data_IF_073303726137
#
_entry.id   IF_073303726137
#
_cell.length_a   1.000
_cell.length_b   1.000
_cell.length_c   1.000
_cell.angle_alpha   90.00
_cell.angle_beta   90.00
_cell.angle_gamma   90.00
#
_symmetry.space_group_name_H-M   'P 1'
#
loop_
_entity.id
_entity.type
_entity.pdbx_description
1 polymer ?
#
# COMPACT_ATOMS: atom_id res chain seq x y z
N UNK A 1 8.93 5.45 -28.93
CA UNK A 1 10.02 5.09 -27.77
C UNK A 1 9.28 5.16 -26.68
N UNK A 2 9.40 3.81 -25.91
CA UNK A 2 8.44 3.54 -24.61
C UNK A 2 8.32 3.77 -23.69
N UNK A 3 7.61 4.47 -23.11
CA UNK A 3 7.97 5.60 -21.72
C UNK A 3 7.57 4.58 -20.52
N UNK A 4 8.79 3.52 -20.18
CA UNK A 4 8.44 2.73 -19.16
C UNK A 4 8.92 3.54 -17.91
N UNK A 5 8.50 4.43 -17.27
CA UNK A 5 8.44 4.60 -15.88
C UNK A 5 9.02 3.80 -15.12
N UNK A 6 9.77 3.87 -14.17
CA UNK A 6 9.91 2.42 -13.07
C UNK A 6 9.01 2.82 -12.42
N UNK A 7 7.84 2.87 -12.33
CA UNK A 7 6.58 2.38 -11.62
C UNK A 7 5.83 1.58 -11.65
N UNK A 8 5.73 1.26 -12.89
CA UNK A 8 4.40 -0.14 -13.42
C UNK A 8 4.99 -0.32 -14.51
N UNK A 9 4.81 -2.05 -14.47
CA UNK A 9 4.76 -3.04 -15.92
C UNK A 9 3.55 -3.16 -15.74
N UNK A 10 3.57 -3.08 -17.74
CA UNK A 10 1.81 -3.28 -18.02
C UNK A 10 2.33 -4.52 -18.93
N UNK A 11 1.68 -5.95 -19.16
CA UNK A 11 1.50 -6.58 -19.94
C UNK A 11 1.12 -6.33 -21.58
N UNK A 12 0.62 -5.27 -21.68
CA UNK A 12 -0.06 -5.06 -23.05
C UNK A 12 0.33 -3.32 -23.43
N UNK A 13 -0.05 -3.08 -24.62
CA UNK A 13 -0.25 -1.62 -24.75
C UNK A 13 -1.65 -1.17 -24.83
N UNK A 14 -2.79 -2.33 -24.67
CA UNK A 14 -4.10 -1.71 -24.10
C UNK A 14 -4.46 -1.64 -23.43
N UNK A 15 -3.42 -2.15 -22.05
CA UNK A 15 -3.71 -2.16 -20.38
C UNK A 15 -2.83 -0.69 -20.53
N UNK A 16 -1.75 0.01 -21.03
CA UNK A 16 -1.09 1.13 -20.87
C UNK A 16 -2.08 2.03 -21.16
N UNK A 17 -2.96 2.03 -22.21
CA UNK A 17 -4.12 3.04 -22.75
C UNK A 17 -5.03 2.98 -21.99
N UNK A 18 -5.82 1.95 -21.31
CA UNK A 18 -6.73 2.25 -20.49
C UNK A 18 -6.37 2.94 -18.97
N UNK A 19 -5.09 2.46 -18.45
CA UNK A 19 -4.85 2.67 -17.52
C UNK A 19 -3.90 4.44 -17.13
N UNK A 20 -3.57 4.65 -18.71
CA UNK A 20 -2.75 5.80 -18.80
C UNK A 20 -3.54 7.30 -18.17
N UNK A 21 -4.50 7.62 -18.11
CA UNK A 21 -4.90 8.80 -17.30
C UNK A 21 -4.91 9.01 -15.80
N UNK A 22 -4.74 7.73 -15.33
CA UNK A 22 -4.37 7.83 -13.70
C UNK A 22 -2.95 7.77 -13.56
N UNK A 23 -2.33 6.73 -14.39
CA UNK A 23 -0.64 6.81 -14.64
C UNK A 23 -0.01 7.62 -14.74
N UNK A 24 -0.22 8.59 -15.39
CA UNK A 24 0.28 9.98 -15.96
C UNK A 24 0.11 10.52 -15.11
N UNK A 25 -0.85 10.92 -13.65
CA UNK A 25 -0.96 11.63 -12.86
C UNK A 25 0.04 11.39 -11.70
N UNK A 26 0.20 10.35 -11.56
CA UNK A 26 1.05 9.02 -10.20
C UNK A 26 2.61 9.43 -11.36
N UNK A 27 2.68 8.83 -12.33
CA UNK A 27 4.09 9.12 -12.94
C UNK A 27 4.83 10.44 -13.22
N UNK A 28 3.75 11.23 -12.98
CA UNK A 28 4.14 13.18 -12.84
C UNK A 28 4.55 13.41 -11.55
N UNK A 29 3.82 12.91 -10.91
CA UNK A 29 3.93 12.90 -8.72
C UNK A 29 5.44 12.21 -8.31
N UNK A 30 5.86 11.48 -8.92
CA UNK A 30 7.18 10.24 -8.87
C UNK A 30 7.95 11.27 -9.46
N UNK A 31 7.75 11.45 -10.29
CA UNK A 31 8.74 12.63 -10.95
C UNK A 31 9.66 13.70 -10.96
N UNK A 32 8.33 14.08 -10.04
CA UNK A 32 8.28 16.04 -9.51
C UNK A 32 8.70 15.52 -8.26
N UNK A 33 9.14 14.41 -7.56
CA UNK A 33 9.47 13.71 -6.30
C UNK A 33 11.17 13.54 -5.96
N UNK A 34 11.87 13.40 -7.47
CA UNK A 34 12.88 13.39 -7.49
C UNK A 34 13.29 12.04 -6.75
N UNK A 35 14.06 12.17 -5.63
CA UNK A 35 14.71 11.61 -4.55
C UNK A 35 13.92 11.33 -3.39
N UNK A 36 12.77 12.15 -3.30
CA UNK A 36 12.07 11.80 -2.02
C UNK A 36 10.46 11.30 -2.56
N UNK A 37 11.48 9.83 -2.24
CA UNK A 37 10.36 8.32 -2.81
C UNK A 37 10.69 7.24 -1.69
N UNK A 38 9.84 6.56 -1.31
CA UNK A 38 10.01 5.52 -0.77
C UNK A 38 9.51 3.94 -1.70
N UNK A 39 9.99 3.05 -1.52
CA UNK A 39 9.65 1.91 -1.99
C UNK A 39 8.09 1.42 -0.95
N UNK A 40 7.39 1.18 -1.48
CA UNK A 40 5.72 0.82 -0.51
C UNK A 40 5.25 -0.22 -0.97
N UNK A 41 4.67 -0.95 -0.24
CA UNK A 41 3.95 -2.46 -1.11
C UNK A 41 2.56 -1.65 -0.82
N UNK A 42 1.97 -2.50 -2.88
CA UNK A 42 0.77 -1.64 -3.04
C UNK A 42 -0.14 -3.20 -2.69
N UNK A 43 -0.99 -3.09 -1.88
CA UNK A 43 -2.36 -4.07 -2.35
C UNK A 43 -3.54 -3.57 -2.91
N UNK A 44 -3.07 -3.25 -4.20
CA UNK A 44 -4.23 -2.68 -5.12
C UNK A 44 -5.87 -3.64 -5.41
N UNK A 45 -6.71 -2.67 -5.22
CA UNK A 45 -7.95 -3.14 -4.68
C UNK A 45 -8.40 -4.19 -5.89
N UNK A 46 -7.92 -3.99 -7.49
CA UNK A 46 -8.92 -4.56 -8.45
C UNK A 46 -7.35 -5.59 -8.66
N UNK A 47 -5.77 -5.42 -8.05
CA UNK A 47 -5.37 -6.54 -8.28
C UNK A 47 -5.22 -7.74 -7.69
N UNK A 48 -4.32 -8.90 -8.26
CA UNK A 48 -4.55 -10.19 -7.42
C UNK A 48 -3.23 -10.56 -7.09
N UNK A 49 -2.22 -9.53 -6.98
CA UNK A 49 -1.12 -9.56 -6.24
C UNK A 49 -0.34 -8.16 -5.91
N UNK A 50 0.34 -8.28 -4.97
CA UNK A 50 0.73 -7.06 -4.36
C UNK A 50 2.06 -6.57 -4.99
N UNK A 51 2.22 -5.20 -5.69
CA UNK A 51 4.06 -5.01 -6.01
C UNK A 51 4.60 -3.61 -5.47
N UNK A 52 5.73 -3.31 -5.81
CA UNK A 52 6.35 -2.65 -4.88
C UNK A 52 5.49 -1.17 -5.93
N UNK A 53 5.79 -0.15 -5.04
CA UNK A 53 5.27 1.46 -6.15
C UNK A 53 6.43 2.32 -5.44
N UNK A 54 6.52 3.39 -5.97
CA UNK A 54 7.17 4.61 -5.53
C UNK A 54 6.45 5.57 -4.81
N UNK A 55 6.06 6.02 -3.85
CA UNK A 55 5.62 6.64 -2.73
C UNK A 55 6.41 8.11 -2.39
N UNK A 56 6.13 9.19 -3.41
CA UNK A 56 6.40 10.23 -2.99
C UNK A 56 6.13 10.65 -1.61
N UNK A 57 6.79 11.81 -1.05
CA UNK A 57 6.63 12.53 0.26
C UNK A 57 7.33 13.90 0.34
N UNK A 58 7.01 14.50 0.71
CA UNK A 58 7.30 15.74 1.30
C UNK A 58 7.54 16.40 2.58
N UNK A 59 8.60 17.25 2.64
CA UNK A 59 8.56 17.97 3.87
C UNK A 59 9.36 17.41 5.16
N UNK A 60 9.25 18.01 6.32
CA UNK A 60 10.67 17.29 6.91
C UNK A 60 10.87 16.18 7.39
N UNK A 61 8.94 16.28 7.44
CA UNK A 61 8.34 14.56 8.11
C UNK A 61 8.00 13.67 7.68
N UNK A 62 8.21 13.24 6.35
CA UNK A 62 7.74 12.39 5.37
C UNK A 62 6.55 12.74 4.93
N UNK A 63 5.60 13.64 4.88
CA UNK A 63 4.50 13.82 4.29
C UNK A 63 3.92 13.02 3.03
N UNK A 64 3.88 11.86 2.99
CA UNK A 64 3.50 10.75 2.03
C UNK A 64 2.27 11.39 0.99
N UNK A 65 2.66 11.19 0.34
CA UNK A 65 1.76 11.54 -0.93
C UNK A 65 0.84 10.36 -1.67
N UNK A 66 -0.30 10.59 -0.61
CA UNK A 66 -1.32 9.36 -0.64
C UNK A 66 -2.79 9.94 -1.19
N UNK A 67 -2.50 10.42 -2.25
CA UNK A 67 -3.86 11.31 -2.53
C UNK A 67 -4.10 10.05 -3.92
N UNK A 68 -3.15 9.60 -4.22
CA UNK A 68 -3.64 8.77 -6.28
C UNK A 68 -4.08 7.57 -5.55
N UNK A 69 -3.93 6.93 -4.27
CA UNK A 69 -4.82 5.36 -4.06
C UNK A 69 -5.95 6.26 -3.14
N UNK A 70 -5.93 7.33 -2.38
CA UNK A 70 -7.14 7.49 -1.37
C UNK A 70 -7.74 8.60 -1.53
N UNK A 71 -8.77 8.28 -2.51
CA UNK A 71 -9.99 9.43 -3.06
C UNK A 71 -11.40 9.75 -2.87
N UNK A 72 -11.34 10.73 -2.57
CA UNK A 72 -13.23 11.21 -2.18
C UNK A 72 -12.95 11.60 -1.02
N UNK A 73 -14.21 12.49 -0.35
CA UNK A 73 -14.43 13.70 0.51
C UNK A 73 -14.59 12.63 1.76
N UNK A 74 -14.91 11.44 1.89
CA UNK A 74 -15.45 10.42 2.58
C UNK A 74 -14.08 9.59 2.73
N UNK A 75 -13.25 9.75 2.39
CA UNK A 75 -12.10 8.61 2.92
C UNK A 75 -11.41 9.56 4.27
N UNK A 76 -10.94 8.65 5.14
CA UNK A 76 -10.29 8.71 6.40
C UNK A 76 -9.17 7.84 6.11
N UNK A 77 -8.18 8.56 6.04
CA UNK A 77 -7.09 7.50 6.06
C UNK A 77 -6.28 7.26 7.52
N UNK A 78 -6.41 5.75 7.81
CA UNK A 78 -5.73 5.69 9.16
C UNK A 78 -4.36 4.53 8.80
N UNK A 79 -3.47 4.79 9.85
CA UNK A 79 -2.48 4.28 9.77
C UNK A 79 -2.27 2.77 11.07
N UNK A 80 -2.26 2.10 10.73
CA UNK A 80 -1.74 0.84 11.89
C UNK A 80 -0.33 0.39 11.59
N UNK A 81 0.14 -0.23 13.29
CA UNK A 81 1.33 -0.72 12.74
C UNK A 81 1.58 -2.23 13.61
N UNK A 82 2.19 -2.81 12.56
CA UNK A 82 2.57 -3.95 12.85
C UNK A 82 3.59 -4.58 13.27
N UNK A 83 4.55 -4.89 14.26
CA UNK A 83 5.71 -5.09 15.13
C UNK A 83 6.45 -6.62 15.18
N UNK A 84 4.49 -7.46 15.14
CA UNK A 84 4.99 -8.77 15.71
C UNK A 84 4.67 -9.47 13.92
N UNK A 85 5.33 -10.99 13.70
CA UNK A 85 4.86 -11.94 12.72
C UNK A 85 3.18 -12.50 13.50
N UNK A 86 2.06 -11.96 12.70
CA UNK A 86 0.94 -12.15 13.20
C UNK A 86 0.76 -11.95 15.36
N UNK A 87 -0.56 -12.17 15.55
CA UNK A 87 -0.58 -11.55 17.24
C UNK A 87 0.06 -12.16 18.09
N UNK A 88 0.75 -13.20 17.87
CA UNK A 88 1.47 -13.82 19.11
C UNK A 88 2.80 -14.44 18.69
N UNK A 89 3.12 -13.90 17.28
CA UNK A 89 4.49 -14.17 16.88
C UNK A 89 5.99 -13.64 17.35
N UNK A 90 7.08 -13.79 16.54
CA UNK A 90 8.38 -13.21 16.81
C UNK A 90 8.07 -11.17 16.67
N UNK A 91 8.61 -10.53 17.12
CA UNK A 91 8.86 -9.58 17.39
C UNK A 91 9.81 -8.94 15.49
N UNK A 92 9.19 -8.27 14.93
CA UNK A 92 9.74 -7.93 13.72
C UNK A 92 11.03 -6.98 13.56
N UNK A 93 12.24 -6.76 12.89
CA UNK A 93 12.94 -5.93 12.88
C UNK A 93 12.86 -5.07 12.65
N UNK A 94 11.66 -4.59 11.84
CA UNK A 94 11.16 -3.35 11.97
C UNK A 94 9.57 -3.32 11.93
N UNK A 95 9.17 -1.99 12.32
CA UNK A 95 7.77 -1.41 12.33
C UNK A 95 7.22 -1.30 10.96
N UNK A 96 6.05 -2.47 10.05
CA UNK A 96 5.31 -1.67 9.42
C UNK A 96 4.16 -1.22 9.80
N UNK A 97 4.04 0.34 8.71
CA UNK A 97 2.80 1.02 8.93
C UNK A 97 1.91 0.41 7.47
N UNK A 98 0.81 0.28 7.66
CA UNK A 98 -0.27 0.04 7.30
C UNK A 98 -1.49 1.06 6.99
N UNK A 99 -1.41 1.70 6.06
CA UNK A 99 -1.97 3.49 5.24
C UNK A 99 -3.39 2.46 4.65
N UNK A 100 -5.01 2.52 4.94
CA UNK A 100 -5.90 2.22 4.47
C UNK A 100 -7.08 3.34 5.06
N UNK A 101 -7.90 3.51 4.67
CA UNK A 101 -9.11 3.57 4.41
C UNK A 101 -10.19 3.51 5.50
N UNK A 102 -10.16 3.87 6.92
CA UNK A 102 -11.19 3.43 7.60
C UNK A 102 -12.42 3.60 7.42
N UNK A 103 -12.98 4.27 6.78
CA UNK A 103 -14.32 4.54 6.22
C UNK A 103 -14.97 3.38 5.26
N UNK A 104 -13.82 2.40 4.37
CA UNK A 104 -14.26 1.53 3.78
C UNK A 104 -15.33 0.52 3.86
N UNK A 105 -16.06 0.81 5.15
CA UNK A 105 -16.94 -0.30 5.51
C UNK A 105 -18.32 0.43 4.94
N UNK A 106 -18.20 2.09 4.88
CA UNK A 106 -19.62 2.86 5.04
C UNK A 106 -19.69 3.65 3.53
N UNK A 107 -18.43 3.66 2.79
CA UNK A 107 -18.37 4.28 1.84
C UNK A 107 -18.22 3.55 0.36
N UNK A 108 -18.68 2.42 0.55
CA UNK A 108 -19.45 1.80 -0.62
C UNK A 108 -17.67 1.38 -1.22
N UNK A 109 -16.47 1.56 -0.08
CA UNK A 109 -14.91 0.67 -1.45
C UNK A 109 -14.92 -0.52 -1.33
N UNK A 110 -14.74 -1.00 -2.93
CA UNK A 110 -14.61 -2.23 -3.41
C UNK A 110 -13.97 -3.38 -2.43
N UNK A 111 -14.35 -4.82 -2.09
CA UNK A 111 -12.98 -5.31 -1.42
C UNK A 111 -12.22 -5.61 -2.31
N UNK A 112 -10.83 -5.34 -1.09
CA UNK A 112 -9.61 -5.49 -1.55
C UNK A 112 -9.01 -7.30 -2.04
N UNK A 113 -9.37 -7.22 -3.64
CA UNK A 113 -9.06 -8.84 -4.11
C UNK A 113 -7.72 -8.99 -3.89
N UNK A 114 -6.51 -8.38 -3.82
CA UNK A 114 -5.46 -8.73 -3.50
C UNK A 114 -5.24 -9.34 -2.19
N UNK A 115 -6.00 -8.49 -1.09
CA UNK A 115 -5.96 -9.02 0.02
C UNK A 115 -6.12 -10.55 0.26
N UNK A 116 -7.47 -10.77 -0.40
CA UNK A 116 -8.15 -12.33 -0.52
C UNK A 116 -7.20 -12.97 -1.23
N UNK A 117 -6.69 -12.85 -1.94
CA UNK A 117 -5.50 -13.46 -2.98
C UNK A 117 -4.77 -13.71 -1.81
N UNK A 118 -3.42 -13.05 -1.02
CA UNK A 118 -2.30 -13.29 -0.56
C UNK A 118 -2.66 -14.23 0.94
N UNK A 119 -4.59 -13.82 1.47
CA UNK A 119 -4.40 -14.66 2.47
C UNK A 119 -5.31 -15.84 2.14
N UNK A 120 -5.75 -16.30 1.14
CA UNK A 120 -5.64 -17.19 0.15
C UNK A 120 -7.57 -17.81 1.11
N UNK A 121 -7.98 -16.33 0.50
CA UNK A 121 -9.53 -16.51 1.41
C UNK A 121 -9.68 -15.78 3.04
N UNK A 122 -8.40 -16.22 3.76
CA UNK A 122 -8.57 -16.33 5.01
C UNK A 122 -8.47 -14.52 5.76
N UNK A 123 -8.39 -14.18 5.47
CA UNK A 123 -8.53 -12.30 5.37
C UNK A 123 -9.50 -12.39 6.75
N UNK A 124 -8.93 -11.87 7.93
CA UNK A 124 -9.93 -11.83 9.09
C UNK A 124 -10.51 -10.84 9.45
N UNK A 125 -10.81 -9.92 8.05
CA UNK A 125 -12.08 -8.42 7.92
C UNK A 125 -11.89 -8.27 6.79
N UNK A 126 -12.96 -7.97 6.23
CA UNK A 126 -13.30 -7.80 4.77
C UNK A 126 -12.80 -6.13 4.12
N UNK A 127 -11.55 -6.54 4.14
CA UNK A 127 -10.01 -5.27 3.54
C UNK A 127 -10.90 -4.54 2.65
N UNK A 128 -10.97 -2.88 2.38
CA UNK A 128 -11.59 -2.75 1.10
C UNK A 128 -10.77 -1.82 1.18
N UNK A 129 -10.75 -1.20 -0.47
CA UNK A 129 -9.96 -0.04 -1.44
C UNK A 129 -8.61 -0.66 -1.17
N UNK A 130 -7.97 0.46 -1.59
CA UNK A 130 -6.16 -0.01 -1.91
C UNK A 130 -5.41 0.38 -0.33
N UNK A 131 -4.52 -0.43 0.17
CA UNK A 131 -4.17 -0.60 1.18
C UNK A 131 -2.15 0.01 0.75
N UNK A 132 -1.46 0.17 1.60
CA UNK A 132 -0.20 0.84 1.60
C UNK A 132 -0.02 -0.01 2.35
N UNK A 133 1.16 -0.37 2.65
CA UNK A 133 2.46 -0.78 3.56
C UNK A 133 3.90 -0.06 3.19
N UNK A 134 4.38 0.42 4.57
CA UNK A 134 5.73 0.79 4.42
C UNK A 134 6.70 0.40 5.29
N UNK A 135 7.93 0.57 5.68
CA UNK A 135 8.98 0.77 7.06
C UNK A 135 8.47 1.63 7.81
N UNK A 136 8.54 1.80 9.12
CA UNK A 136 8.74 2.74 10.06
C UNK A 136 9.62 2.75 10.92
N UNK A 137 10.35 3.64 11.22
CA UNK A 137 10.98 3.49 12.30
C UNK A 137 10.82 3.79 14.16
N UNK A 138 10.35 3.02 14.60
CA UNK A 138 9.21 2.91 15.99
C UNK A 138 8.19 3.01 16.41
N UNK A 139 7.62 3.31 16.96
CA UNK A 139 6.27 3.32 17.05
C UNK A 139 5.50 4.40 16.74
N UNK A 140 4.55 4.43 16.11
CA UNK A 140 3.52 5.84 15.66
C UNK A 140 5.12 7.13 15.23
N UNK A 141 5.67 6.61 14.23
CA UNK A 141 7.04 7.51 13.79
C UNK A 141 6.48 7.77 12.47
N UNK A 142 7.22 9.15 11.83
CA UNK A 142 6.38 9.86 10.53
C UNK A 142 7.98 9.66 10.03
N UNK A 143 9.20 8.66 10.74
CA UNK A 143 10.22 8.40 10.10
C UNK A 143 10.20 6.89 9.30
N UNK A 144 9.23 7.38 7.89
CA UNK A 144 9.35 5.91 6.67
C UNK A 144 10.82 5.78 6.00
N UNK A 145 10.70 4.54 5.89
CA UNK A 145 12.05 3.83 4.94
C UNK A 145 11.11 2.91 3.89
N UNK A 146 11.92 2.30 3.15
CA UNK A 146 11.65 1.91 1.90
C UNK A 146 11.44 0.02 2.50
N UNK A 147 10.00 -0.56 1.71
CA UNK A 147 9.79 -2.08 2.36
C UNK A 147 10.72 -2.87 1.31
N UNK A 148 10.40 -4.17 1.66
CA UNK A 148 11.45 -5.18 0.54
C UNK A 148 10.34 -6.52 0.62
N UNK A 149 9.80 -6.61 -0.70
CA UNK A 149 8.61 -7.49 -0.81
C UNK A 149 9.23 -8.61 -0.02
N UNK A 150 10.23 -9.11 -0.47
CA UNK A 150 10.49 -10.63 -0.06
C UNK A 150 10.61 -11.10 1.95
N UNK A 151 10.66 -9.72 2.13
CA UNK A 151 10.83 -9.82 3.86
C UNK A 151 9.34 -9.55 4.36
N UNK A 152 8.72 -8.17 3.81
CA UNK A 152 7.46 -7.99 4.21
C UNK A 152 6.18 -8.45 4.12
N UNK A 153 6.27 -9.14 2.78
CA UNK A 153 4.60 -9.64 2.59
C UNK A 153 4.28 -10.54 3.30
N UNK A 154 5.27 -11.07 3.89
CA UNK A 154 4.72 -12.35 4.72
C UNK A 154 3.92 -11.83 6.23
N UNK A 155 4.26 -11.28 6.64
CA UNK A 155 4.03 -10.50 7.86
C UNK A 155 2.72 -9.88 7.87
N UNK A 156 2.75 -8.86 6.45
CA UNK A 156 1.81 -8.49 6.12
C UNK A 156 0.40 -8.89 5.80
N UNK A 157 1.07 -9.80 5.04
CA UNK A 157 -0.57 -11.33 4.70
C UNK A 157 -0.56 -11.94 6.14
N UNK A 158 -0.27 -11.91 7.18
CA UNK A 158 -0.34 -12.98 8.22
C UNK A 158 -1.08 -11.54 9.34
N UNK A 159 -0.76 -10.66 9.12
CA UNK A 159 -1.57 -9.41 9.55
C UNK A 159 -3.02 -9.26 9.31
N UNK A 160 -3.29 -9.55 7.60
CA UNK A 160 -4.64 -9.26 7.07
C UNK A 160 -5.26 -10.71 7.53
N UNK A 161 -4.99 -12.26 7.92
CA UNK A 161 -5.47 -12.80 8.66
C UNK A 161 -5.92 -13.30 10.19
N UNK A 162 -4.96 -11.92 10.63
CA UNK A 162 -4.97 -12.44 11.91
C UNK A 162 -6.57 -11.40 12.24
N UNK A 163 -5.92 -10.28 11.63
CA UNK A 163 -6.47 -8.32 12.06
C UNK A 163 -8.08 -9.21 12.14
N UNK A 164 -8.53 -8.95 13.62
CA UNK A 164 -10.22 -8.98 13.93
C UNK A 164 -10.93 -10.07 13.85
N UNK A 165 -9.94 -11.44 13.72
CA UNK A 165 -10.59 -12.82 14.05
C UNK A 165 -10.82 -12.94 15.49
N UNK A 166 -12.25 -13.33 16.03
CA UNK A 166 -12.41 -12.99 17.42
C UNK A 166 -12.08 -14.64 18.17
#
# INVERSE_FOLDING_TARGET
>A
MNPTCLGAYYCSKAHIVQDWPAHKTYCKRVSDAGTNIFDAILFGVNETKPRLIKLPWYGRWHNLDMEPWFKGRDSFIRTYYVQTFGANGPVLHHTLAVCFDDNFMINGSQINRCIQNVTFGNAGHPWAGNILALRVEGFRSDWYSDTVMEEDLAPLARYFEDSYRK
#
